data_IF_362700756195
#
_entry.id   IF_362700756195
#
_cell.length_a   1.000
_cell.length_b   1.000
_cell.length_c   1.000
_cell.angle_alpha   90.00
_cell.angle_beta   90.00
_cell.angle_gamma   90.00
#
_symmetry.space_group_name_H-M   'P 1'
#
loop_
_entity.id
_entity.type
_entity.pdbx_description
1 polymer ?
#
# COMPACT_ATOMS: atom_id res chain seq x y z
N UNK A 1 8.52 -13.91 -13.01
CA UNK A 1 8.57 -13.62 -11.13
C UNK A 1 8.44 -15.46 -10.73
N UNK A 2 9.44 -15.73 -10.24
CA UNK A 2 9.56 -17.05 -9.49
C UNK A 2 8.76 -16.83 -8.07
N UNK A 3 9.11 -16.10 -7.08
CA UNK A 3 8.25 -15.96 -5.50
C UNK A 3 7.88 -14.15 -5.86
N UNK A 4 6.54 -13.77 -5.02
CA UNK A 4 6.52 -12.80 -3.93
C UNK A 4 6.04 -12.47 -2.87
N UNK A 5 6.91 -11.72 -1.70
CA UNK A 5 6.78 -12.07 -0.27
C UNK A 5 6.41 -10.16 0.31
N UNK A 6 6.10 -10.58 1.54
CA UNK A 6 6.47 -9.33 1.98
C UNK A 6 7.48 -9.50 3.02
N UNK A 7 8.22 -8.29 3.32
CA UNK A 7 8.92 -8.74 4.24
C UNK A 7 8.90 -7.00 5.33
N UNK A 8 9.54 -6.71 6.34
CA UNK A 8 9.32 -5.89 7.55
C UNK A 8 10.48 -5.35 7.25
N UNK A 9 10.64 -3.84 7.47
CA UNK A 9 11.80 -3.56 7.92
C UNK A 9 12.10 -3.28 9.21
N UNK A 10 12.73 -4.05 9.40
CA UNK A 10 13.06 -3.93 10.88
C UNK A 10 14.19 -2.86 11.60
N UNK A 11 14.83 -3.51 12.57
CA UNK A 11 15.80 -2.27 13.29
C UNK A 11 16.81 -3.13 13.62
N UNK A 12 18.49 -2.92 13.97
CA UNK A 12 19.36 -2.91 14.23
C UNK A 12 20.43 -2.30 14.82
N UNK A 13 20.34 -2.08 16.33
CA UNK A 13 21.31 -0.99 16.79
C UNK A 13 20.96 0.21 16.56
N UNK A 14 19.96 0.73 16.43
CA UNK A 14 19.37 2.17 15.66
C UNK A 14 19.43 2.41 14.30
N UNK A 15 19.61 1.31 13.66
CA UNK A 15 19.66 1.24 11.86
C UNK A 15 18.71 0.12 11.22
N UNK A 16 18.07 0.55 10.64
CA UNK A 16 16.99 -0.06 9.48
C UNK A 16 17.93 -0.99 8.97
N UNK A 17 17.47 -2.38 9.14
CA UNK A 17 17.37 -3.52 8.55
C UNK A 17 16.80 -3.89 7.44
N UNK A 18 17.02 -4.56 6.54
CA UNK A 18 16.13 -5.67 5.61
C UNK A 18 17.23 -7.11 5.65
N UNK A 19 16.54 -8.04 6.19
CA UNK A 19 16.84 -8.90 6.32
C UNK A 19 16.12 -10.34 5.39
N UNK A 20 16.65 -10.69 4.31
CA UNK A 20 16.21 -12.11 3.47
C UNK A 20 17.24 -13.16 3.46
N UNK A 21 16.91 -14.42 3.62
CA UNK A 21 17.04 -15.44 4.53
C UNK A 21 16.32 -16.48 3.70
N UNK A 22 16.78 -17.84 2.84
CA UNK A 22 16.54 -19.27 3.11
C UNK A 22 16.22 -19.04 1.52
N UNK A 23 15.04 -19.55 1.59
CA UNK A 23 13.98 -19.86 0.15
C UNK A 23 14.05 -18.65 -0.78
N UNK A 24 13.91 -17.26 -0.29
CA UNK A 24 14.11 -15.95 -1.17
C UNK A 24 15.23 -15.86 -2.09
N UNK A 25 16.22 -15.90 -0.95
CA UNK A 25 18.06 -15.89 -1.95
C UNK A 25 17.93 -17.24 -3.17
N UNK A 26 17.95 -18.13 -2.29
CA UNK A 26 18.23 -19.31 -2.89
C UNK A 26 17.30 -19.45 -4.72
N UNK A 27 16.26 -19.11 -4.36
CA UNK A 27 15.52 -19.03 -5.71
C UNK A 27 15.69 -18.09 -6.74
N UNK A 28 16.19 -16.92 -6.42
CA UNK A 28 17.12 -15.97 -7.29
C UNK A 28 18.41 -16.50 -7.40
N UNK A 29 18.97 -17.55 -7.52
CA UNK A 29 20.17 -18.03 -7.48
C UNK A 29 21.08 -17.32 -6.67
N UNK A 30 20.90 -16.80 -5.28
CA UNK A 30 21.78 -15.84 -4.44
C UNK A 30 21.46 -17.03 -3.43
N UNK A 31 23.45 -17.78 -3.61
CA UNK A 31 23.75 -19.06 -2.46
C UNK A 31 24.64 -17.82 -1.91
N UNK A 32 25.11 -18.92 -1.08
CA UNK A 32 26.00 -18.68 0.17
C UNK A 32 27.95 -18.36 -0.73
N UNK A 33 28.31 -17.25 -0.66
CA UNK A 33 29.65 -17.11 -1.54
C UNK A 33 29.16 -16.19 -2.95
N UNK A 34 28.22 -15.94 -3.55
CA UNK A 34 27.83 -15.30 -4.75
C UNK A 34 27.88 -13.68 -4.10
N UNK A 35 28.68 -12.81 -5.14
CA UNK A 35 28.77 -11.89 -5.11
C UNK A 35 27.55 -10.86 -5.67
N UNK A 36 27.10 -9.93 -5.14
CA UNK A 36 25.72 -9.14 -6.12
C UNK A 36 26.09 -7.27 -5.90
N UNK A 37 25.59 -6.61 -6.35
CA UNK A 37 25.43 -5.17 -6.26
C UNK A 37 23.81 -5.06 -5.86
N UNK A 38 23.91 -3.90 -5.20
CA UNK A 38 22.42 -2.89 -4.97
C UNK A 38 22.49 -1.79 -6.18
N UNK A 39 21.43 -1.75 -6.68
CA UNK A 39 21.04 -0.57 -7.58
C UNK A 39 19.64 0.14 -7.05
N UNK A 40 20.00 1.36 -6.75
CA UNK A 40 18.80 1.95 -5.95
C UNK A 40 18.01 2.87 -7.57
N UNK A 41 17.12 3.27 -7.82
CA UNK A 41 16.26 3.73 -8.19
C UNK A 41 14.99 5.06 -7.37
N UNK A 42 15.29 5.89 -7.14
CA UNK A 42 14.74 7.22 -6.79
C UNK A 42 13.80 6.93 -6.80
N UNK A 43 13.11 7.07 -8.45
CA UNK A 43 12.37 7.68 -8.68
C UNK A 43 10.86 6.17 -8.96
N UNK A 44 11.18 5.09 -8.97
CA UNK A 44 10.59 3.83 -8.25
C UNK A 44 10.28 3.83 -7.05
N UNK A 45 11.09 4.52 -6.14
CA UNK A 45 11.27 3.78 -4.96
C UNK A 45 11.90 2.08 -4.35
N UNK A 46 12.48 2.16 -5.43
CA UNK A 46 13.01 0.50 -5.79
C UNK A 46 14.58 0.07 -5.69
N UNK A 47 14.51 -0.73 -4.91
CA UNK A 47 16.10 -1.80 -4.75
C UNK A 47 16.03 -2.65 -6.16
N UNK A 48 17.32 -2.76 -6.35
CA UNK A 48 17.37 -4.24 -7.51
C UNK A 48 18.75 -4.52 -7.78
N UNK A 49 18.88 -5.69 -6.52
CA UNK A 49 19.98 -6.86 -6.48
C UNK A 49 20.17 -7.45 -7.80
N UNK A 50 21.08 -7.30 -8.12
CA UNK A 50 21.71 -8.05 -9.05
C UNK A 50 23.18 -9.12 -9.14
N UNK A 51 23.45 -10.22 -9.03
CA UNK A 51 24.66 -10.92 -8.97
C UNK A 51 25.43 -10.59 -10.02
N UNK A 52 26.57 -10.12 -9.37
CA UNK A 52 27.73 -9.31 -10.31
C UNK A 52 29.25 -9.80 -9.41
N UNK A 53 29.64 -10.21 -10.17
CA UNK A 53 30.98 -10.87 -9.98
C UNK A 53 32.13 -9.77 -9.09
N UNK A 54 31.92 -8.62 -9.48
CA UNK A 54 32.81 -7.18 -9.15
C UNK A 54 32.09 -6.75 -8.37
N UNK A 55 30.38 -7.35 -7.42
CA UNK A 55 29.59 -6.61 -6.60
C UNK A 55 30.30 -6.34 -5.24
N UNK A 56 30.00 -5.42 -4.64
CA UNK A 56 30.59 -4.84 -3.40
C UNK A 56 30.23 -5.49 -1.87
N UNK A 57 28.97 -6.67 -2.08
CA UNK A 57 28.49 -7.14 -1.59
C UNK A 57 28.66 -8.92 -1.60
N UNK A 58 28.43 -9.72 -0.54
CA UNK A 58 28.57 -11.23 -0.91
C UNK A 58 27.27 -11.75 -0.20
N UNK A 59 26.56 -12.53 -0.26
CA UNK A 59 25.55 -13.84 -0.06
C UNK A 59 26.54 -13.88 1.35
N UNK A 60 25.58 -14.31 2.48
CA UNK A 60 26.42 -14.74 3.91
C UNK A 60 25.56 -15.81 3.68
N UNK A 61 26.12 -17.23 4.90
CA UNK A 61 25.56 -18.11 5.19
C UNK A 61 25.34 -18.63 6.54
N UNK A 62 24.10 -19.08 6.68
CA UNK A 62 23.49 -19.20 8.60
C UNK A 62 23.54 -20.83 8.51
N UNK A 63 23.83 -21.00 9.35
CA UNK A 63 23.69 -22.92 9.87
C UNK A 63 22.42 -22.80 10.57
N UNK A 64 21.52 -23.48 10.19
CA UNK A 64 20.07 -23.98 10.40
C UNK A 64 20.41 -25.55 10.39
N UNK A 65 20.82 -26.02 11.97
CA UNK A 65 20.94 -27.04 11.31
C UNK A 65 22.28 -27.95 10.93
N UNK A 66 21.96 -28.93 10.41
CA UNK A 66 23.39 -29.21 9.05
C UNK A 66 23.22 -28.68 7.67
N UNK A 67 22.02 -27.77 7.70
CA UNK A 67 21.66 -27.50 6.05
C UNK A 67 22.26 -25.62 6.57
N UNK A 68 23.03 -25.38 5.23
CA UNK A 68 23.56 -23.85 4.96
C UNK A 68 22.44 -23.14 4.30
N UNK A 69 22.17 -22.01 5.10
CA UNK A 69 21.16 -21.06 4.42
C UNK A 69 21.77 -19.76 3.85
N UNK A 70 21.31 -19.42 2.54
CA UNK A 70 21.87 -18.09 2.39
C UNK A 70 20.90 -17.00 2.87
N UNK A 71 21.91 -15.86 3.47
CA UNK A 71 21.41 -14.74 4.11
C UNK A 71 21.64 -13.48 3.62
N UNK A 72 21.13 -12.81 2.69
CA UNK A 72 21.05 -11.39 2.13
C UNK A 72 20.72 -9.93 3.40
N UNK A 73 21.93 -9.83 3.44
CA UNK A 73 21.68 -8.84 5.15
C UNK A 73 22.18 -6.92 4.96
N UNK A 74 20.90 -6.67 4.43
CA UNK A 74 21.63 -5.34 4.17
C UNK A 74 20.63 -4.60 5.04
N UNK A 75 21.73 -3.51 5.97
CA UNK A 75 21.70 -2.83 7.01
C UNK A 75 22.26 -1.61 6.90
N UNK A 76 22.66 -1.38 5.70
CA UNK A 76 22.93 0.27 5.30
C UNK A 76 21.74 1.00 5.19
N UNK A 77 21.96 2.44 6.30
CA UNK A 77 21.06 3.92 6.51
C UNK A 77 20.73 3.78 4.95
N UNK A 78 21.37 4.66 4.67
CA UNK A 78 22.30 5.27 2.78
C UNK A 78 21.52 4.13 1.78
N UNK A 79 21.66 2.80 2.08
CA UNK A 79 20.90 2.12 1.00
C UNK A 79 18.97 2.36 1.44
N UNK A 80 18.79 1.89 2.81
CA UNK A 80 17.27 2.00 3.09
C UNK A 80 16.82 3.15 3.36
N UNK A 81 17.61 4.29 3.39
CA UNK A 81 16.84 5.82 3.24
C UNK A 81 15.40 5.76 2.14
N UNK A 82 15.82 4.77 0.75
CA UNK A 82 14.93 5.01 0.31
C UNK A 82 13.53 4.48 0.42
N UNK A 83 13.78 4.03 1.42
CA UNK A 83 12.08 3.54 2.22
C UNK A 83 11.97 4.23 3.53
N UNK A 84 12.21 4.88 3.53
CA UNK A 84 12.02 5.92 5.27
C UNK A 84 10.80 5.82 4.87
N UNK A 85 9.65 5.90 6.03
CA UNK A 85 8.58 5.86 6.55
C UNK A 85 7.32 5.19 5.61
N UNK A 86 7.55 3.64 5.76
CA UNK A 86 7.13 2.94 4.76
C UNK A 86 7.92 1.11 6.01
N UNK A 87 7.06 0.95 6.64
CA UNK A 87 7.30 -0.21 7.65
C UNK A 87 7.32 -1.65 6.94
N UNK A 88 7.07 -1.78 5.92
CA UNK A 88 6.94 -3.57 4.77
C UNK A 88 7.46 -2.59 3.38
N UNK A 89 7.89 -3.88 2.59
CA UNK A 89 8.38 -3.96 1.21
C UNK A 89 8.18 -5.32 0.85
N UNK A 90 7.64 -5.10 -0.58
CA UNK A 90 7.31 -6.73 -1.49
C UNK A 90 9.28 -6.96 -1.89
N UNK A 91 8.91 -8.24 -1.53
CA UNK A 91 10.35 -8.85 -2.06
C UNK A 91 10.07 -9.52 -3.61
N UNK A 92 10.52 -9.14 -4.65
CA UNK A 92 9.77 -9.64 -5.80
C UNK A 92 11.15 -10.18 -6.54
N UNK A 93 10.96 -11.84 -6.49
CA UNK A 93 12.00 -12.86 -6.25
C UNK A 93 12.11 -13.24 -8.25
N UNK A 94 13.17 -13.02 -9.37
CA UNK A 94 13.40 -13.61 -10.55
C UNK A 94 14.53 -14.06 -10.50
N UNK A 95 15.42 -14.59 -11.80
CA UNK A 95 16.19 -15.54 -12.07
C UNK A 95 17.35 -14.05 -11.46
N UNK A 96 17.86 -14.58 -10.88
CA UNK A 96 19.78 -13.36 -10.89
C UNK A 96 19.33 -12.10 -10.39
N UNK A 97 18.04 -11.75 -9.99
CA UNK A 97 17.48 -10.81 -9.50
C UNK A 97 16.49 -10.76 -8.54
N UNK A 98 16.72 -9.62 -7.72
CA UNK A 98 15.57 -9.57 -6.51
C UNK A 98 15.39 -8.16 -6.63
N UNK A 99 13.80 -7.65 -6.72
CA UNK A 99 13.40 -6.49 -6.45
C UNK A 99 12.83 -6.26 -5.61
N UNK A 100 13.49 -4.84 -4.68
CA UNK A 100 12.69 -4.59 -3.30
C UNK A 100 11.64 -3.17 -3.78
N UNK A 101 10.24 -3.20 -3.28
CA UNK A 101 9.25 -1.92 -3.58
C UNK A 101 8.64 -1.59 -1.90
N UNK A 102 8.20 -0.42 -1.83
CA UNK A 102 7.32 -0.34 -0.87
C UNK A 102 6.57 -1.41 -0.89
N UNK A 103 5.41 -1.83 0.16
CA UNK A 103 3.79 -2.35 -0.38
C UNK A 103 3.16 -1.66 -1.16
N UNK A 104 2.44 -1.95 -1.82
CA UNK A 104 0.98 -0.99 -2.42
C UNK A 104 0.43 -0.61 -1.86
N UNK A 105 -0.13 -1.47 -0.30
CA UNK A 105 -1.11 -0.52 0.52
C UNK A 105 -0.48 0.45 1.01
N UNK A 106 0.79 0.27 1.18
CA UNK A 106 1.27 1.15 1.80
C UNK A 106 1.76 2.47 1.44
N UNK A 107 1.86 2.57 -0.04
CA UNK A 107 2.00 3.43 -0.83
C UNK A 107 0.65 4.25 -1.07
N UNK A 108 -0.61 3.31 -1.08
CA UNK A 108 -1.86 4.12 -0.96
C UNK A 108 -2.25 4.58 0.50
N UNK A 109 -1.60 4.20 1.58
CA UNK A 109 -2.54 4.60 2.85
C UNK A 109 -1.00 5.84 2.68
N UNK A 110 -0.12 6.31 2.65
CA UNK A 110 0.78 7.22 2.66
C UNK A 110 -0.10 8.18 1.48
N UNK A 111 -0.20 8.35 0.59
CA UNK A 111 -1.07 8.99 -0.31
C UNK A 111 -1.78 9.54 0.06
N UNK A 112 -3.21 8.62 0.48
CA UNK A 112 -4.36 9.03 1.19
C UNK A 112 -4.18 10.04 2.00
N UNK A 113 -3.28 9.92 3.41
CA UNK A 113 -2.81 10.46 4.37
C UNK A 113 -2.21 11.87 3.69
N UNK A 114 -1.83 11.93 2.84
CA UNK A 114 -0.99 13.42 2.47
C UNK A 114 -2.21 14.16 2.02
N UNK A 115 -2.75 13.65 1.63
CA UNK A 115 -4.48 14.14 0.55
C UNK A 115 -5.06 14.90 1.81
N UNK A 116 -5.34 13.71 2.78
CA UNK A 116 -6.15 14.09 4.15
C UNK A 116 -5.59 15.16 4.76
N UNK A 117 -4.41 15.33 4.83
CA UNK A 117 -3.67 16.45 6.26
C UNK A 117 -3.63 17.71 4.89
N UNK A 118 -3.22 17.40 3.47
CA UNK A 118 -3.65 18.99 2.86
C UNK A 118 -4.94 19.67 2.67
N UNK A 119 -6.45 18.87 2.22
CA UNK A 119 -7.66 19.08 2.73
C UNK A 119 -7.52 20.14 4.00
N UNK A 120 -7.34 19.02 5.13
CA UNK A 120 -7.85 19.56 6.52
C UNK A 120 -7.30 21.16 6.45
N UNK A 121 -5.41 21.14 6.21
CA UNK A 121 -4.96 22.36 6.42
C UNK A 121 -5.30 23.50 5.46
N UNK A 122 -5.87 23.15 4.34
CA UNK A 122 -6.56 24.07 3.22
C UNK A 122 -7.96 24.27 3.28
N UNK A 123 -8.66 23.70 4.70
CA UNK A 123 -10.09 23.83 4.71
C UNK A 123 -10.93 23.57 4.18
N UNK A 124 -10.43 22.42 2.91
CA UNK A 124 -11.37 21.42 2.00
C UNK A 124 -12.01 20.45 2.20
N UNK A 125 -13.27 20.12 1.64
CA UNK A 125 -14.20 19.00 2.14
C UNK A 125 -13.33 17.83 1.86
N UNK A 126 -13.91 17.14 2.88
CA UNK A 126 -13.01 15.88 2.84
C UNK A 126 -13.89 14.87 2.00
N UNK A 127 -13.49 14.16 1.05
CA UNK A 127 -14.50 13.26 -0.12
C UNK A 127 -14.55 11.76 1.05
N UNK A 128 -16.01 11.36 0.96
CA UNK A 128 -15.92 10.56 1.94
C UNK A 128 -16.98 9.17 0.93
N UNK A 129 -16.52 8.27 1.18
CA UNK A 129 -17.00 6.92 0.28
C UNK A 129 -18.13 6.25 1.21
N UNK A 130 -19.14 5.47 0.83
CA UNK A 130 -20.20 4.59 1.64
C UNK A 130 -19.91 3.26 0.92
N UNK A 131 -20.04 2.09 1.75
CA UNK A 131 -20.22 0.69 0.81
C UNK A 131 -21.00 0.12 1.99
N UNK A 132 -22.01 -0.23 1.28
CA UNK A 132 -23.38 -0.98 2.11
C UNK A 132 -24.03 -0.48 2.40
N UNK A 133 -24.41 1.22 2.18
CA UNK A 133 -25.35 2.28 2.63
C UNK A 133 -26.00 2.45 3.47
N UNK A 134 -27.33 1.31 3.04
CA UNK A 134 -28.21 0.86 3.77
C UNK A 134 -29.27 2.16 3.75
N UNK A 135 -29.79 2.00 4.72
CA UNK A 135 -30.35 3.53 4.99
C UNK A 135 -29.72 5.15 5.28
N UNK A 136 -28.54 5.08 5.66
CA UNK A 136 -27.66 6.07 5.33
C UNK A 136 -27.38 6.84 6.16
N UNK A 137 -27.75 6.10 7.76
CA UNK A 137 -28.01 6.74 9.23
C UNK A 137 -26.61 6.69 9.30
N UNK A 138 -25.33 6.00 8.95
CA UNK A 138 -24.15 5.91 9.95
C UNK A 138 -23.62 6.87 9.39
N UNK A 139 -23.53 7.11 7.71
CA UNK A 139 -23.06 8.36 7.01
C UNK A 139 -23.61 9.68 7.47
N UNK A 140 -25.10 9.75 7.72
CA UNK A 140 -25.07 11.17 8.01
C UNK A 140 -24.92 11.65 9.31
N UNK A 141 -24.71 10.33 10.23
CA UNK A 141 -23.96 11.03 11.47
C UNK A 141 -22.79 10.69 11.18
N UNK A 142 -22.05 10.29 10.68
CA UNK A 142 -19.95 10.59 10.31
C UNK A 142 -20.16 11.93 10.07
N UNK A 143 -20.93 12.43 8.93
CA UNK A 143 -21.02 13.66 8.22
C UNK A 143 -21.29 14.87 9.12
N UNK A 144 -22.37 14.91 9.76
CA UNK A 144 -22.77 15.55 10.93
C UNK A 144 -21.74 15.93 11.75
N UNK A 145 -20.93 14.64 12.58
CA UNK A 145 -19.92 14.93 13.29
C UNK A 145 -18.63 15.42 13.15
N UNK A 146 -18.40 15.22 12.20
CA UNK A 146 -17.20 15.99 11.82
C UNK A 146 -17.68 17.58 10.94
N UNK A 147 -18.38 17.90 10.63
CA UNK A 147 -19.24 19.19 10.47
C UNK A 147 -19.09 19.95 11.95
N UNK A 148 -19.88 19.33 13.07
CA UNK A 148 -19.64 19.51 14.37
C UNK A 148 -17.97 20.16 14.66
N UNK A 149 -17.23 18.89 14.22
CA UNK A 149 -15.67 19.39 14.67
C UNK A 149 -15.18 20.43 13.64
N UNK A 150 -15.94 21.54 12.94
CA UNK A 150 -15.55 21.72 11.99
C UNK A 150 -14.99 21.77 10.86
N UNK A 151 -15.15 20.75 10.43
CA UNK A 151 -14.47 19.41 9.15
C UNK A 151 -15.46 19.35 7.92
N UNK A 152 -15.63 20.06 6.82
CA UNK A 152 -16.02 19.94 5.70
C UNK A 152 -16.30 18.39 5.30
N UNK A 153 -17.53 18.28 4.77
CA UNK A 153 -17.44 16.42 4.22
C UNK A 153 -18.09 16.64 3.11
N UNK A 154 -17.51 15.54 2.14
CA UNK A 154 -18.83 15.61 1.12
C UNK A 154 -18.45 14.31 0.70
N UNK A 155 -20.16 13.39 0.45
CA UNK A 155 -20.13 11.91 -0.27
C UNK A 155 -19.84 11.87 -1.45
N UNK A 156 -18.44 11.52 -1.65
CA UNK A 156 -18.17 11.16 -3.21
C UNK A 156 -18.97 10.34 -3.80
N UNK A 157 -18.93 8.56 -3.02
CA UNK A 157 -19.92 7.76 -3.30
C UNK A 157 -20.51 7.18 -2.80
N UNK A 158 -21.72 6.54 -2.82
CA UNK A 158 -22.60 5.57 -1.55
C UNK A 158 -22.95 4.30 -2.67
N UNK A 159 -22.31 3.26 -2.28
CA UNK A 159 -22.88 2.10 -2.58
C UNK A 159 -23.83 1.05 -2.32
N UNK A 160 -24.86 0.42 -2.47
CA UNK A 160 -25.66 0.23 -2.16
C UNK A 160 -26.23 -1.05 -3.06
N UNK A 161 -26.54 -2.36 -2.85
CA UNK A 161 -27.11 -3.32 -3.34
C UNK A 161 -28.39 -2.89 -3.82
N UNK A 162 -29.25 -2.75 -3.36
CA UNK A 162 -30.89 -2.15 -3.21
C UNK A 162 -30.91 -0.77 -3.88
N UNK A 163 -31.25 -0.54 -5.02
CA UNK A 163 -31.36 0.68 -5.84
C UNK A 163 -32.10 1.49 -4.61
N UNK A 164 -33.51 1.01 -4.61
CA UNK A 164 -34.28 1.79 -3.59
C UNK A 164 -33.81 2.00 -2.31
N UNK A 165 -33.10 2.04 -1.96
CA UNK A 165 -32.46 2.41 -0.70
C UNK A 165 -31.48 3.61 -1.20
N UNK A 166 -30.72 3.64 -2.46
CA UNK A 166 -29.93 4.55 -2.70
C UNK A 166 -30.46 6.09 -3.00
N UNK A 167 -31.83 5.16 -3.77
CA UNK A 167 -32.87 6.17 -4.60
C UNK A 167 -33.42 7.24 -3.10
N UNK A 168 -33.70 6.32 -2.21
CA UNK A 168 -34.78 6.63 -0.67
C UNK A 168 -33.74 7.69 -0.16
N UNK A 169 -32.39 7.37 0.19
CA UNK A 169 -31.79 8.37 1.03
C UNK A 169 -31.44 9.46 0.54
N UNK A 170 -31.17 9.28 -0.81
CA UNK A 170 -30.64 10.92 -1.78
C UNK A 170 -31.73 11.53 -1.50
N UNK A 171 -33.22 10.85 -1.66
CA UNK A 171 -34.18 12.31 -1.88
C UNK A 171 -34.01 12.68 -0.16
N UNK A 172 -34.07 12.14 0.93
CA UNK A 172 -33.97 12.32 2.49
C UNK A 172 -32.76 12.48 2.92
N UNK A 173 -31.70 13.15 2.62
CA UNK A 173 -30.36 12.73 3.53
C UNK A 173 -29.42 14.14 3.06
N UNK A 174 -29.72 15.02 3.53
CA UNK A 174 -28.64 16.86 2.83
C UNK A 174 -27.31 16.42 2.26
N UNK A 175 -26.37 14.65 2.89
CA UNK A 175 -25.38 14.84 2.47
C UNK A 175 -25.01 14.54 1.49
N UNK A 176 -25.84 14.12 0.58
CA UNK A 176 -25.83 13.64 -1.11
C UNK A 176 -26.10 15.33 -1.90
N UNK A 177 -25.13 15.37 -2.96
CA UNK A 177 -24.62 16.07 -3.97
C UNK A 177 -25.38 15.61 -5.78
N UNK A 178 -25.63 16.39 -6.04
CA UNK A 178 -25.52 16.23 -7.88
C UNK A 178 -23.99 15.88 -8.28
N UNK A 179 -22.92 15.27 -7.58
CA UNK A 179 -21.69 14.97 -8.09
C UNK A 179 -21.23 13.35 -7.53
N UNK A 180 -22.50 13.35 -6.37
CA UNK A 180 -22.25 11.46 -5.66
C UNK A 180 -22.62 11.07 -6.67
N UNK A 181 -21.86 9.79 -7.07
CA UNK A 181 -21.83 8.53 -7.59
C UNK A 181 -22.62 7.37 -7.03
N UNK A 182 -24.05 7.38 -7.82
CA UNK A 182 -24.57 6.02 -7.04
C UNK A 182 -24.44 4.78 -7.51
N UNK A 183 -23.98 3.61 -6.52
CA UNK A 183 -23.25 2.47 -7.51
C UNK A 183 -24.48 1.36 -6.77
N UNK A 184 -25.52 0.95 -7.46
CA UNK A 184 -26.20 0.15 -7.29
C UNK A 184 -25.44 -1.53 -7.49
N UNK A 185 -24.77 -1.97 -6.99
CA UNK A 185 -24.55 -3.16 -7.29
C UNK A 185 -23.47 -3.81 -6.35
N UNK A 186 -23.55 -5.17 -6.15
CA UNK A 186 -23.19 -6.31 -5.53
C UNK A 186 -21.42 -5.87 -5.18
N UNK A 187 -21.07 -5.24 -4.11
CA UNK A 187 -19.41 -4.80 -4.08
C UNK A 187 -18.26 -5.58 -4.68
N UNK A 188 -18.30 -6.81 -4.26
CA UNK A 188 -18.06 -8.37 -5.29
C UNK A 188 -17.70 -7.88 -7.01
N UNK A 189 -18.72 -7.02 -7.75
CA UNK A 189 -18.77 -7.01 -8.74
C UNK A 189 -17.95 -5.87 -9.11
N UNK A 190 -18.24 -4.91 -8.18
CA UNK A 190 -17.09 -3.54 -8.76
C UNK A 190 -15.74 -3.48 -8.18
N UNK A 191 -15.43 -4.90 -7.45
CA UNK A 191 -14.10 -5.27 -7.17
C UNK A 191 -13.31 -5.32 -7.91
N UNK A 192 -13.87 -6.55 -8.76
CA UNK A 192 -13.57 -7.04 -9.95
C UNK A 192 -13.63 -6.44 -11.19
N UNK A 193 -14.17 -4.79 -11.16
CA UNK A 193 -14.51 -4.06 -12.93
C UNK A 193 -13.41 -3.13 -12.40
N UNK A 194 -12.24 -3.37 -13.41
CA UNK A 194 -11.19 -2.14 -13.21
C UNK A 194 -11.46 -0.97 -14.10
N UNK A 195 -12.84 -1.20 -14.73
CA UNK A 195 -12.91 0.27 -15.32
C UNK A 195 -13.87 1.04 -14.94
N UNK A 196 -14.92 0.40 -13.60
CA UNK A 196 -15.39 1.14 -12.53
C UNK A 196 -14.78 1.64 -11.70
N UNK A 197 -13.92 1.32 -11.15
CA UNK A 197 -12.83 0.86 -9.85
C UNK A 197 -11.82 2.50 -11.13
N UNK A 198 -11.58 2.38 -11.40
CA UNK A 198 -10.30 3.64 -11.99
C UNK A 198 -11.54 4.96 -11.87
N UNK A 199 -12.64 4.65 -11.96
CA UNK A 199 -13.34 6.14 -12.32
C UNK A 199 -14.18 6.64 -11.08
N UNK A 200 -14.19 5.68 -9.82
CA UNK A 200 -14.79 6.21 -8.85
C UNK A 200 -13.71 7.33 -7.88
N UNK A 201 -14.54 8.13 -7.40
CA UNK A 201 -13.95 9.42 -6.69
C UNK A 201 -13.05 8.94 -5.82
N UNK A 202 -11.40 9.19 -5.29
CA UNK A 202 -10.12 8.89 -4.35
C UNK A 202 -11.17 9.89 -2.85
N UNK A 203 -11.16 8.96 -1.99
CA UNK A 203 -12.01 9.42 -1.14
C UNK A 203 -10.29 9.44 0.07
N UNK A 204 -10.75 10.05 1.40
CA UNK A 204 -9.80 10.13 2.44
C UNK A 204 -10.32 8.97 3.15
N UNK A 205 -11.89 9.07 3.72
CA UNK A 205 -12.71 8.43 4.32
C UNK A 205 -13.94 7.17 3.72
N UNK A 206 -13.85 6.26 4.49
CA UNK A 206 -15.04 5.08 3.83
C UNK A 206 -15.33 4.22 4.75
#
# INVERSE_FOLDING_TARGET
MKAYESAKIGENRGRPRLWLEGFKASLAGFLPGIRFSIRKDEKRTMLTLEQDVHGDRIVSRKLKGDKEVPVIDINSSEVLSIFEGYDAVRVIVQENRIRILPLAVEIAKRERLQRLKSKLTNGEALSCGSVSHGGGVLDHALHKGLEEAGIKTQLAFANEIRPELLEHTRAQNDIWSADTVSLAAPLQELAFDDWAMSRLPKVEAL
#
